data_IF_441694702790
#
_entry.id   IF_441694702790
#
_cell.length_a   1.000
_cell.length_b   1.000
_cell.length_c   1.000
_cell.angle_alpha   90.00
_cell.angle_beta   90.00
_cell.angle_gamma   90.00
#
_symmetry.space_group_name_H-M   'P 1'
#
loop_
_entity.id
_entity.type
_entity.pdbx_description
1 polymer ?
#
# COMPACT_ATOMS: atom_id res chain seq x y z
N UNK A 1 -31.97 10.44 -23.35
CA UNK A 1 -31.35 8.91 -23.28
C UNK A 1 -29.79 9.01 -23.21
N UNK A 2 -29.29 8.63 -21.83
CA UNK A 2 -27.94 8.69 -21.65
C UNK A 2 -27.07 7.49 -21.71
N UNK A 3 -26.48 7.41 -22.86
CA UNK A 3 -25.65 6.05 -22.65
C UNK A 3 -24.28 5.98 -21.87
N UNK A 4 -24.57 5.22 -20.92
CA UNK A 4 -23.43 4.84 -19.87
C UNK A 4 -22.30 4.30 -20.19
N UNK A 5 -21.42 5.24 -21.49
CA UNK A 5 -20.42 5.16 -21.73
C UNK A 5 -19.38 4.83 -20.69
N UNK A 6 -19.57 4.21 -19.71
CA UNK A 6 -18.72 3.56 -18.88
C UNK A 6 -18.03 2.48 -19.49
N UNK A 7 -16.71 2.12 -19.54
CA UNK A 7 -15.81 1.12 -20.22
C UNK A 7 -15.98 -0.33 -19.18
N UNK A 8 -15.93 0.12 -18.37
CA UNK A 8 -16.34 -0.86 -17.00
C UNK A 8 -17.64 -1.98 -16.69
N UNK A 9 -17.25 -3.03 -16.71
CA UNK A 9 -18.17 -4.53 -16.65
C UNK A 9 -18.67 -4.04 -15.35
N UNK A 10 -20.08 -4.57 -14.93
CA UNK A 10 -20.75 -4.78 -13.20
C UNK A 10 -19.68 -6.44 -13.56
N UNK A 11 -19.41 -6.42 -12.14
CA UNK A 11 -18.57 -7.80 -11.93
C UNK A 11 -19.44 -8.23 -11.16
N UNK A 12 -20.14 -9.79 -12.34
CA UNK A 12 -20.90 -10.73 -11.20
C UNK A 12 -20.28 -11.40 -9.71
N UNK A 13 -21.51 -11.38 -9.03
CA UNK A 13 -20.78 -11.51 -7.66
C UNK A 13 -19.74 -12.85 -6.94
N UNK A 14 -20.12 -13.95 -8.16
CA UNK A 14 -19.06 -14.82 -7.84
C UNK A 14 -17.84 -15.08 -8.58
N UNK A 15 -17.08 -13.88 -8.91
CA UNK A 15 -16.01 -13.62 -10.14
C UNK A 15 -14.86 -13.58 -8.99
N UNK A 16 -13.45 -13.78 -9.85
CA UNK A 16 -12.75 -13.85 -9.42
C UNK A 16 -11.54 -15.10 -8.55
N UNK A 17 -10.82 -14.77 -7.99
CA UNK A 17 -10.33 -16.43 -7.29
C UNK A 17 -10.65 -16.07 -5.89
N UNK A 18 -11.55 -16.42 -5.18
CA UNK A 18 -11.68 -16.64 -3.96
C UNK A 18 -13.29 -16.12 -3.82
N UNK A 19 -13.86 -16.43 -2.48
CA UNK A 19 -14.81 -15.68 -1.61
C UNK A 19 -14.73 -14.55 -1.84
N UNK A 20 -15.98 -13.74 -2.14
CA UNK A 20 -16.14 -12.21 -2.53
C UNK A 20 -15.56 -11.67 -0.58
N UNK A 21 -15.31 -10.52 -0.26
CA UNK A 21 -14.83 -9.79 0.95
C UNK A 21 -16.34 -9.07 0.99
N UNK A 22 -17.77 -9.15 2.05
CA UNK A 22 -18.49 -8.17 1.76
C UNK A 22 -18.74 -7.50 2.92
N UNK A 23 -18.56 -6.12 2.45
CA UNK A 23 -19.17 -4.69 3.69
C UNK A 23 -20.37 -4.65 3.05
N UNK A 24 -21.19 -3.42 3.82
CA UNK A 24 -22.51 -3.16 3.60
C UNK A 24 -22.63 -2.73 2.94
N UNK A 25 -21.77 -1.78 2.13
CA UNK A 25 -21.23 -1.03 0.81
C UNK A 25 -20.85 -1.45 -0.21
N UNK A 26 -19.27 -1.86 -0.33
CA UNK A 26 -18.61 -2.37 -1.20
C UNK A 26 -18.55 -4.05 -1.28
N UNK A 27 -17.97 -4.63 -2.16
CA UNK A 27 -17.59 -5.73 -2.30
C UNK A 27 -15.98 -5.91 -3.23
N UNK A 28 -15.43 -6.52 -2.31
CA UNK A 28 -13.85 -7.23 -2.89
C UNK A 28 -13.65 -8.55 -3.80
N UNK A 29 -13.75 -8.60 -4.66
CA UNK A 29 -13.11 -9.53 -5.34
C UNK A 29 -11.40 -9.70 -5.53
N UNK A 30 -10.72 -10.78 -5.31
CA UNK A 30 -9.62 -11.61 -5.73
C UNK A 30 -9.34 -11.54 -6.96
N UNK A 31 -8.36 -11.29 -7.34
CA UNK A 31 -7.47 -11.68 -8.56
C UNK A 31 -8.26 -11.95 -9.98
N UNK A 32 -8.93 -10.68 -10.17
CA UNK A 32 -9.45 -10.63 -11.45
C UNK A 32 -8.35 -10.00 -12.17
N UNK A 33 -8.46 -10.10 -13.67
CA UNK A 33 -8.01 -9.25 -15.08
C UNK A 33 -8.58 -8.20 -15.28
N UNK A 34 -7.48 -7.07 -15.52
CA UNK A 34 -8.35 -6.37 -16.33
C UNK A 34 -8.74 -6.68 -17.63
N UNK A 35 -8.62 -7.19 -18.42
CA UNK A 35 -9.51 -7.71 -19.33
C UNK A 35 -10.97 -8.21 -19.15
N UNK A 36 -11.28 -8.78 -17.59
CA UNK A 36 -12.63 -9.10 -17.24
C UNK A 36 -12.92 -7.81 -16.61
N UNK A 37 -12.41 -7.13 -16.45
CA UNK A 37 -13.32 -5.61 -15.93
C UNK A 37 -14.39 -4.23 -17.00
N UNK A 38 -13.41 -5.22 -18.25
CA UNK A 38 -13.69 -4.14 -19.37
C UNK A 38 -14.93 -5.05 -20.15
N UNK A 39 -16.29 -4.01 -20.95
CA UNK A 39 -17.45 -4.44 -21.91
C UNK A 39 -16.47 -4.54 -23.66
N UNK A 40 -14.83 -4.07 -23.71
CA UNK A 40 -14.46 -3.71 -25.00
C UNK A 40 -13.12 -3.47 -24.43
N UNK A 41 -12.89 -3.36 -25.85
CA UNK A 41 -10.86 -2.63 -25.95
C UNK A 41 -11.74 -1.07 -26.09
N UNK A 42 -10.42 -0.39 -25.29
CA UNK A 42 -10.26 1.11 -25.20
C UNK A 42 -10.09 1.51 -26.66
N UNK A 43 -10.82 2.66 -27.14
CA UNK A 43 -10.00 3.35 -28.31
C UNK A 43 -8.73 4.16 -28.10
N UNK A 44 -7.68 4.30 -28.88
CA UNK A 44 -6.67 4.65 -28.84
C UNK A 44 -5.51 3.90 -28.26
N UNK A 45 -5.84 2.70 -27.47
CA UNK A 45 -5.21 1.50 -27.26
C UNK A 45 -4.60 0.64 -28.50
N UNK A 46 -3.19 0.04 -28.70
CA UNK A 46 -2.68 -0.47 -29.28
C UNK A 46 -2.61 -2.06 -29.52
N UNK A 47 -2.94 -2.88 -30.34
CA UNK A 47 -3.16 -3.88 -29.79
C UNK A 47 -2.49 -5.15 -29.18
N UNK A 48 -1.11 -4.55 -29.56
CA UNK A 48 0.04 -5.44 -28.37
C UNK A 48 -0.48 -4.04 -26.97
N UNK A 49 -0.42 -3.25 -26.78
CA UNK A 49 -0.99 -2.56 -25.52
C UNK A 49 -1.91 -3.59 -24.45
N UNK A 50 -2.95 -4.03 -25.31
CA UNK A 50 -4.39 -4.20 -24.82
C UNK A 50 -4.24 -5.38 -24.52
N UNK A 51 -3.42 -6.55 -25.61
CA UNK A 51 -3.11 -7.80 -25.40
C UNK A 51 -2.18 -7.90 -24.03
N UNK A 52 -1.10 -7.15 -23.44
CA UNK A 52 -0.27 -6.96 -22.57
C UNK A 52 -1.02 -6.39 -21.30
N UNK A 53 -1.83 -5.54 -21.50
CA UNK A 53 -2.34 -5.22 -20.03
C UNK A 53 -3.60 -6.19 -19.53
N UNK A 54 -4.37 -6.16 -20.85
CA UNK A 54 -5.58 -6.77 -20.59
C UNK A 54 -5.54 -8.73 -19.34
N UNK A 55 -4.21 -8.78 -19.60
CA UNK A 55 -4.11 -10.23 -18.86
C UNK A 55 -3.53 -9.51 -17.46
N UNK A 56 -3.16 -8.77 -16.76
CA UNK A 56 -2.87 -7.75 -16.09
C UNK A 56 -3.50 -8.47 -14.72
N UNK A 57 -3.01 -8.82 -13.69
CA UNK A 57 -3.94 -9.60 -12.30
C UNK A 57 -4.05 -8.27 -11.66
N UNK A 58 -5.02 -8.09 -11.29
CA UNK A 58 -5.73 -6.75 -10.17
C UNK A 58 -5.33 -8.13 -8.77
N UNK A 59 -4.78 -7.68 -7.94
CA UNK A 59 -5.28 -8.57 -6.75
C UNK A 59 -6.16 -8.32 -5.90
N UNK A 60 -7.48 -7.06 -5.65
CA UNK A 60 -7.80 -6.89 -5.34
C UNK A 60 -8.87 -5.80 -5.98
N UNK A 61 -10.36 -6.14 -6.36
CA UNK A 61 -11.15 -5.25 -6.80
C UNK A 61 -12.18 -4.62 -6.25
N UNK A 62 -12.45 -3.70 -5.75
CA UNK A 62 -13.15 -3.05 -5.16
C UNK A 62 -14.03 -2.61 -5.84
N UNK A 63 -15.42 -3.05 -5.62
CA UNK A 63 -17.06 -3.01 -6.26
C UNK A 63 -18.49 -2.48 -5.60
N UNK A 64 -18.59 -1.76 -5.89
CA UNK A 64 -19.99 -0.99 -5.13
C UNK A 64 -21.10 -2.51 -5.48
N UNK A 65 -21.20 -2.44 -3.90
CA UNK A 65 -22.41 -4.06 -3.16
C UNK A 65 -23.66 -4.01 -4.41
N UNK A 66 -23.85 -2.83 -5.16
CA UNK A 66 -25.50 -2.78 -5.23
C UNK A 66 -25.49 -3.10 -6.82
N UNK A 67 -24.40 -2.45 -6.94
CA UNK A 67 -24.54 -2.47 -9.01
C UNK A 67 -23.09 -3.14 -9.25
N UNK A 68 -22.45 -3.69 -8.71
CA UNK A 68 -21.14 -4.27 -8.93
C UNK A 68 -20.47 -3.90 -9.75
N UNK A 69 -20.42 -2.07 -9.93
CA UNK A 69 -19.07 -1.37 -10.95
C UNK A 69 -18.03 -1.49 -10.30
N UNK A 70 -17.03 -1.16 -11.03
CA UNK A 70 -15.47 -1.32 -10.33
C UNK A 70 -15.46 -0.19 -9.41
N UNK A 71 -14.61 0.71 -8.48
CA UNK A 71 -14.89 1.81 -7.90
C UNK A 71 -13.27 2.30 -7.71
N UNK A 72 -12.53 0.66 -7.74
CA UNK A 72 -10.51 0.97 -7.47
C UNK A 72 -10.40 -0.67 -7.28
N UNK A 73 -9.01 -0.22 -7.79
CA UNK A 73 -7.82 -1.55 -7.65
C UNK A 73 -6.89 -1.24 -6.85
N UNK A 74 -6.18 -2.71 -6.36
CA UNK A 74 -5.23 -2.48 -5.57
C UNK A 74 -4.10 -3.85 -6.06
N UNK A 75 -2.94 -3.20 -6.68
CA UNK A 75 -2.09 -4.26 -6.83
C UNK A 75 -0.89 -4.43 -5.49
N UNK A 76 -0.56 -5.89 -5.52
CA UNK A 76 0.50 -5.76 -4.43
C UNK A 76 1.75 -6.45 -5.40
N UNK A 77 2.55 -6.39 -5.76
CA UNK A 77 3.98 -6.83 -6.27
C UNK A 77 4.95 -6.74 -5.25
N UNK A 78 5.98 -7.52 -5.81
CA UNK A 78 7.42 -7.30 -5.44
C UNK A 78 8.13 -6.22 -6.40
N UNK A 79 9.25 -5.60 -5.67
CA UNK A 79 9.65 -4.51 -6.28
C UNK A 79 10.29 -4.96 -7.94
N UNK A 80 10.28 -4.33 -9.21
CA UNK A 80 10.39 -4.48 -10.58
C UNK A 80 12.17 -4.61 -10.70
N UNK A 81 12.16 -6.23 -10.79
CA UNK A 81 13.65 -6.77 -10.76
C UNK A 81 14.40 -5.82 -12.61
N UNK A 82 13.62 -5.71 -13.36
CA UNK A 82 14.35 -5.16 -15.05
C UNK A 82 13.16 -4.54 -15.33
N UNK A 83 14.11 -3.92 -16.95
CA UNK A 83 13.21 -2.92 -17.35
C UNK A 83 12.12 -3.31 -18.06
N UNK A 84 11.89 -4.73 -18.52
CA UNK A 84 10.77 -5.49 -19.52
C UNK A 84 9.68 -5.20 -18.11
N UNK A 85 9.55 -5.51 -16.89
CA UNK A 85 8.58 -5.45 -15.70
C UNK A 85 7.95 -3.99 -16.02
N UNK A 86 8.99 -3.04 -15.85
CA UNK A 86 8.53 -1.75 -15.81
C UNK A 86 7.86 -1.19 -16.84
N UNK A 87 8.64 -1.73 -18.21
CA UNK A 87 7.14 -1.63 -18.95
C UNK A 87 6.51 -2.23 -19.31
N UNK A 88 5.97 -3.38 -18.86
CA UNK A 88 4.52 -3.94 -18.45
C UNK A 88 3.43 -2.97 -17.71
N UNK A 89 4.43 -2.54 -16.60
CA UNK A 89 3.75 -1.86 -15.88
C UNK A 89 3.44 -0.24 -15.99
N UNK A 90 4.14 0.21 -16.91
CA UNK A 90 3.72 1.44 -17.40
C UNK A 90 2.07 1.71 -18.20
N UNK A 91 2.74 0.16 -19.37
CA UNK A 91 1.61 -0.35 -20.18
C UNK A 91 -0.12 -0.17 -19.42
N UNK A 92 0.08 -1.25 -18.27
CA UNK A 92 -0.96 -1.38 -17.12
C UNK A 92 -1.36 -0.05 -16.92
N UNK A 93 -0.81 1.14 -16.38
CA UNK A 93 -0.74 2.08 -15.88
C UNK A 93 -1.51 3.29 -16.92
N UNK A 94 -0.87 3.06 -18.23
CA UNK A 94 -2.01 3.71 -19.40
C UNK A 94 -2.93 3.35 -19.53
N UNK A 95 -3.44 2.12 -19.66
CA UNK A 95 -4.62 1.21 -19.88
C UNK A 95 -5.72 1.62 -18.66
N UNK A 96 -5.28 1.14 -16.96
CA UNK A 96 -6.37 1.93 -16.07
C UNK A 96 -6.37 3.16 -16.20
N UNK A 97 -5.69 4.58 -16.45
CA UNK A 97 -5.83 5.52 -16.35
C UNK A 97 -7.07 6.26 -18.08
N UNK A 98 -6.70 5.39 -19.10
CA UNK A 98 -7.38 5.39 -19.94
C UNK A 98 -8.74 4.99 -19.67
N UNK A 99 -9.07 3.72 -19.14
CA UNK A 99 -10.43 3.39 -18.35
C UNK A 99 -11.08 3.77 -17.43
N UNK A 100 -10.47 5.08 -16.92
CA UNK A 100 -10.76 5.76 -15.33
C UNK A 100 -10.99 4.86 -14.44
N UNK A 101 -10.40 3.42 -14.40
CA UNK A 101 -10.08 2.97 -13.14
C UNK A 101 -8.95 3.08 -11.80
N UNK A 102 -9.35 3.86 -10.77
CA UNK A 102 -8.64 4.10 -9.77
C UNK A 102 -7.73 3.17 -9.34
N UNK A 103 -6.58 3.43 -9.07
CA UNK A 103 -4.98 1.95 -8.55
C UNK A 103 -4.66 2.23 -7.96
N UNK A 104 -4.71 1.63 -6.60
CA UNK A 104 -3.63 1.56 -6.11
C UNK A 104 -2.63 0.29 -6.43
N UNK A 105 -0.96 1.16 -6.16
CA UNK A 105 0.03 0.01 -6.80
C UNK A 105 0.98 -0.24 -5.30
N UNK A 106 0.56 -1.16 -4.78
CA UNK A 106 1.78 -1.05 -3.52
C UNK A 106 2.95 -1.91 -4.34
N UNK A 107 4.73 -1.51 -3.87
CA UNK A 107 5.44 -2.93 -4.18
C UNK A 107 6.12 -2.68 -2.59
N UNK A 108 6.51 -4.21 -2.43
CA UNK A 108 6.85 -4.15 -1.16
C UNK A 108 7.67 -6.02 -1.24
N UNK A 109 9.20 -6.07 -0.71
CA UNK A 109 9.31 -7.07 -0.64
C UNK A 109 9.03 -8.29 0.32
N UNK A 110 7.97 -8.03 1.44
CA UNK A 110 7.69 -8.98 1.78
C UNK A 110 5.79 -8.93 2.02
N UNK A 111 5.40 -7.85 1.70
CA UNK A 111 3.66 -8.15 1.80
C UNK A 111 3.52 -8.79 0.48
N UNK A 112 2.02 -9.36 0.76
CA UNK A 112 1.89 -10.56 -0.34
C UNK A 112 0.28 -10.56 -0.58
N UNK A 113 -0.26 -10.13 -1.43
CA UNK A 113 -1.04 -9.97 -2.31
C UNK A 113 -2.72 -11.29 -1.57
N UNK A 114 -2.51 -12.45 -1.98
CA UNK A 114 -3.07 -13.21 -0.87
C UNK A 114 -3.88 -13.14 0.99
N UNK A 115 -2.09 -12.72 1.37
CA UNK A 115 -2.71 -12.74 2.95
C UNK A 115 -2.50 -11.75 3.87
N UNK A 116 -2.48 -10.07 2.48
CA UNK A 116 -2.47 -8.38 3.12
C UNK A 116 -3.59 -7.78 2.39
N UNK A 117 -3.19 -8.23 0.84
CA UNK A 117 -4.73 -7.52 -0.20
C UNK A 117 -6.03 -7.37 0.34
N UNK A 118 -6.78 -8.18 1.13
CA UNK A 118 -8.09 -7.86 2.08
C UNK A 118 -7.63 -6.88 2.68
N UNK A 119 -7.15 -6.57 3.86
CA UNK A 119 -6.86 -6.31 5.28
C UNK A 119 -6.66 -4.88 4.28
N UNK A 120 -5.58 -4.53 3.52
CA UNK A 120 -5.29 -2.99 2.89
C UNK A 120 -6.42 -2.48 2.37
N UNK A 121 -7.33 -3.26 1.44
CA UNK A 121 -8.13 -2.71 0.60
C UNK A 121 -9.46 -1.94 1.64
N UNK A 122 -9.60 -3.24 2.69
CA UNK A 122 -10.53 -2.96 3.78
C UNK A 122 -10.13 -1.18 4.32
N UNK A 123 -9.09 -1.70 4.98
CA UNK A 123 -8.22 -0.50 5.29
C UNK A 123 -8.67 1.20 4.38
N UNK A 124 -8.02 0.90 2.83
CA UNK A 124 -8.43 2.24 2.28
C UNK A 124 -10.34 2.42 2.14
N UNK A 125 -11.08 1.38 2.06
CA UNK A 125 -12.18 1.68 1.94
C UNK A 125 -12.77 2.13 2.79
N UNK A 126 -12.51 2.16 4.27
CA UNK A 126 -12.79 2.89 5.47
C UNK A 126 -12.31 4.28 5.90
N UNK A 127 -11.19 4.31 5.15
CA UNK A 127 -9.97 6.01 5.19
C UNK A 127 -10.86 6.67 4.31
N UNK A 128 -11.30 6.24 2.97
CA UNK A 128 -12.17 6.82 1.97
C UNK A 128 -13.51 7.38 2.47
N UNK A 129 -14.06 6.42 3.17
CA UNK A 129 -15.95 6.54 3.76
C UNK A 129 -15.72 7.98 5.18
N UNK A 130 -14.57 7.77 5.53
CA UNK A 130 -14.11 8.62 7.09
C UNK A 130 -14.04 9.98 6.13
N UNK A 131 -12.74 10.12 5.13
CA UNK A 131 -12.68 11.11 4.80
C UNK A 131 -14.01 11.96 3.71
N UNK A 132 -14.95 10.98 3.09
CA UNK A 132 -16.24 11.49 2.54
C UNK A 132 -17.12 11.88 3.17
N UNK A 133 -16.99 11.69 4.70
CA UNK A 133 -18.21 11.86 5.68
C UNK A 133 -17.80 13.18 6.60
N UNK A 134 -16.56 13.55 6.61
CA UNK A 134 -16.01 14.66 7.25
C UNK A 134 -16.10 15.81 6.69
N UNK A 135 -15.61 15.78 5.04
CA UNK A 135 -16.11 16.59 4.32
C UNK A 135 -17.47 17.44 4.69
N UNK A 136 -18.81 16.61 4.68
CA UNK A 136 -19.99 16.85 5.37
C UNK A 136 -20.18 17.83 7.19
N UNK A 137 -19.41 17.59 7.41
CA UNK A 137 -19.60 18.12 8.90
C UNK A 137 -18.63 19.18 9.42
N UNK A 138 -18.06 20.19 8.54
CA UNK A 138 -16.20 20.97 9.11
C UNK A 138 -16.74 21.59 10.38
N UNK A 139 -16.25 21.12 11.33
CA UNK A 139 -16.06 21.31 12.48
C UNK A 139 -14.39 20.68 13.27
N UNK A 140 -13.08 20.99 12.81
CA UNK A 140 -11.59 20.15 13.35
C UNK A 140 -11.39 18.82 12.41
N UNK A 141 -11.31 18.62 11.31
CA UNK A 141 -11.50 17.70 10.86
C UNK A 141 -9.98 16.47 11.22
N UNK A 142 -9.78 15.24 12.12
CA UNK A 142 -9.05 14.66 12.36
C UNK A 142 -9.09 13.96 11.14
N UNK A 143 -7.65 13.33 10.53
CA UNK A 143 -7.01 12.38 9.96
C UNK A 143 -7.54 11.06 10.39
N UNK A 144 -8.18 10.06 9.35
CA UNK A 144 -8.81 8.83 9.67
C UNK A 144 -7.45 7.97 10.66
N UNK A 145 -6.45 7.74 9.85
CA UNK A 145 -5.03 7.34 10.91
C UNK A 145 -5.05 7.82 12.16
N UNK A 146 -5.00 9.56 12.66
CA UNK A 146 -5.32 10.14 13.32
C UNK A 146 -5.90 10.01 15.03
N UNK A 147 -6.92 9.26 14.77
CA UNK A 147 -7.86 8.79 15.19
C UNK A 147 -7.07 8.29 16.74
N UNK A 148 -7.57 8.72 17.67
CA UNK A 148 -6.76 8.46 18.60
C UNK A 148 -7.84 6.99 19.64
N UNK A 149 -7.32 6.31 20.20
CA UNK A 149 -8.04 5.41 20.92
C UNK A 149 -7.33 3.88 21.85
N UNK A 150 -7.81 3.01 22.45
CA UNK A 150 -7.18 2.16 23.71
C UNK A 150 -6.94 1.40 22.34
N UNK A 151 -5.45 0.83 22.15
CA UNK A 151 -5.05 0.07 21.66
C UNK A 151 -4.47 -1.32 22.40
N UNK A 152 -4.53 -2.28 21.64
CA UNK A 152 -4.67 -3.49 22.15
C UNK A 152 -3.43 -4.16 23.34
N UNK A 153 -2.47 -2.91 23.47
CA UNK A 153 -0.99 -3.37 24.32
C UNK A 153 -1.61 -2.26 25.98
N UNK A 154 -3.17 -1.58 25.68
CA UNK A 154 -3.24 -0.77 26.68
C UNK A 154 -2.61 0.60 26.74
N UNK A 155 -1.95 0.83 25.75
CA UNK A 155 -2.12 2.53 25.65
C UNK A 155 -3.02 2.76 24.43
N UNK A 156 -2.73 4.65 24.71
CA UNK A 156 -3.44 5.21 24.01
C UNK A 156 -2.83 5.76 22.64
N UNK A 157 -3.96 5.31 21.28
CA UNK A 157 -2.62 5.86 20.16
C UNK A 157 -3.49 5.69 18.88
N UNK A 158 -3.10 5.96 17.93
CA UNK A 158 -3.82 5.62 17.05
C UNK A 158 -4.44 4.56 15.87
N UNK A 159 -5.94 4.02 16.63
CA UNK A 159 -6.70 2.51 16.65
C UNK A 159 -6.66 2.29 14.98
N UNK A 160 -6.42 3.24 14.13
CA UNK A 160 -6.26 2.89 12.32
C UNK A 160 -4.64 2.34 12.07
N UNK A 161 -3.84 2.88 12.64
CA UNK A 161 -2.60 2.57 12.64
C UNK A 161 -2.29 1.01 12.07
N UNK A 162 -1.80 0.61 10.93
CA UNK A 162 -1.94 -0.56 10.18
C UNK A 162 -0.42 -1.45 10.92
N UNK A 163 0.30 -0.70 11.61
CA UNK A 163 1.44 -0.73 12.29
C UNK A 163 1.37 -1.00 13.32
N UNK A 164 0.11 -1.38 14.31
CA UNK A 164 -0.25 -1.37 15.97
C UNK A 164 0.09 -3.15 15.77
N UNK A 165 0.00 -4.20 14.78
CA UNK A 165 -0.16 -5.02 15.54
C UNK A 165 1.28 -5.81 15.19
N UNK A 166 1.85 -4.58 14.39
CA UNK A 166 3.58 -4.97 14.20
C UNK A 166 4.46 -4.43 15.04
N UNK A 167 3.60 -3.29 16.01
CA UNK A 167 4.71 -3.25 17.51
C UNK A 167 4.49 -4.31 18.60
N UNK A 168 2.84 -5.16 18.07
CA UNK A 168 3.12 -5.83 19.41
C UNK A 168 4.19 -7.32 19.20
N UNK A 169 4.56 -7.75 18.02
CA UNK A 169 5.52 -8.51 17.42
C UNK A 169 6.30 -7.99 17.55
N UNK A 170 7.09 -6.81 17.85
CA UNK A 170 8.00 -5.84 18.07
C UNK A 170 8.48 -6.14 19.60
N UNK A 171 7.31 -6.08 20.71
CA UNK A 171 7.15 -6.11 21.84
C UNK A 171 7.71 -7.54 22.56
N UNK A 172 6.73 -8.66 21.66
CA UNK A 172 7.33 -10.30 21.56
C UNK A 172 8.45 -10.41 21.20
N UNK A 173 9.22 -10.18 19.84
CA UNK A 173 10.43 -10.62 19.53
C UNK A 173 11.58 -9.84 20.86
N UNK A 174 11.13 -8.96 21.05
CA UNK A 174 12.33 -8.39 22.50
C UNK A 174 12.02 -8.86 23.24
N UNK A 175 10.92 -9.75 24.14
CA UNK A 175 10.60 -10.19 25.13
C UNK A 175 11.80 -11.66 25.10
N UNK A 176 11.70 -12.32 23.85
CA UNK A 176 12.05 -13.46 22.99
C UNK A 176 13.80 -13.63 22.61
N UNK A 177 14.44 -12.07 23.35
CA UNK A 177 15.19 -12.08 23.08
C UNK A 177 16.02 -11.84 21.49
N UNK A 178 14.78 -11.68 20.66
CA UNK A 178 15.21 -11.90 18.78
C UNK A 178 15.29 -10.45 18.68
N UNK A 179 15.15 -9.40 19.23
CA UNK A 179 15.23 -8.05 19.21
C UNK A 179 16.28 -7.29 20.06
N UNK A 180 17.13 -6.36 19.58
CA UNK A 180 18.00 -5.49 20.76
C UNK A 180 17.13 -4.57 21.23
N UNK A 181 16.48 -4.03 20.39
CA UNK A 181 15.09 -3.33 20.76
C UNK A 181 13.80 -3.01 20.59
N UNK A 182 12.59 -2.73 21.46
CA UNK A 182 11.40 -3.43 20.73
C UNK A 182 10.75 -2.04 20.00
N UNK A 183 12.10 -1.28 19.25
CA UNK A 183 11.30 0.19 18.65
C UNK A 183 11.26 -0.06 17.02
N UNK A 184 9.98 0.11 16.44
CA UNK A 184 10.43 -0.15 15.25
C UNK A 184 10.14 1.75 15.07
N UNK A 185 11.85 2.12 14.22
CA UNK A 185 11.84 2.79 13.70
C UNK A 185 11.39 3.56 12.17
N UNK A 186 10.71 4.23 11.61
CA UNK A 186 10.03 4.65 10.73
C UNK A 186 10.42 6.35 10.20
N UNK A 187 10.10 6.17 8.26
CA UNK A 187 10.36 7.48 7.97
C UNK A 187 9.42 7.59 6.39
N UNK A 188 9.05 8.40 5.95
CA UNK A 188 8.07 8.50 4.93
C UNK A 188 8.83 9.46 3.83
N UNK A 189 8.61 9.26 2.40
CA UNK A 189 8.89 10.78 1.80
C UNK A 189 7.68 11.04 0.60
N UNK A 190 7.83 11.62 0.14
CA UNK A 190 6.81 11.89 -1.18
C UNK A 190 7.97 12.21 -2.21
N UNK A 191 7.12 11.42 -3.61
CA UNK A 191 8.54 12.25 -5.00
C UNK A 191 7.47 13.24 -5.65
N UNK A 192 8.05 14.06 -5.85
CA UNK A 192 7.13 15.11 -6.51
C UNK A 192 6.08 14.78 -7.99
N UNK A 193 7.20 13.50 -9.11
CA UNK A 193 6.76 12.83 -10.20
C UNK A 193 7.07 11.41 -9.94
N UNK A 194 6.39 11.05 -8.79
CA UNK A 194 7.23 9.37 -8.33
C UNK A 194 6.09 9.15 -6.95
N UNK A 195 6.56 7.99 -6.56
CA UNK A 195 5.93 6.66 -5.80
C UNK A 195 5.91 7.73 -4.33
N UNK A 196 4.83 7.51 -3.17
CA UNK A 196 5.18 7.93 -1.88
C UNK A 196 6.07 6.55 -1.94
N UNK A 197 7.14 6.94 -0.74
CA UNK A 197 7.65 5.66 -0.03
C UNK A 197 8.54 5.52 1.24
N UNK A 198 7.47 4.59 2.05
CA UNK A 198 7.71 4.35 3.50
C UNK A 198 8.74 3.68 3.48
N UNK A 199 9.83 3.43 4.85
CA UNK A 199 10.64 2.65 5.59
C UNK A 199 10.39 2.64 6.73
N UNK A 200 10.90 1.40 7.34
CA UNK A 200 11.22 0.67 8.55
C UNK A 200 12.24 -0.10 9.16
N UNK A 201 12.40 0.44 10.32
CA UNK A 201 14.06 -0.95 10.02
C UNK A 201 13.44 -1.16 11.80
N UNK A 202 13.91 -2.31 12.07
CA UNK A 202 14.49 -2.73 13.49
C UNK A 202 15.57 -3.77 13.74
N UNK A 203 16.13 -3.21 14.79
CA UNK A 203 18.18 -3.67 15.25
C UNK A 203 17.58 -5.01 15.84
N UNK A 204 18.13 -5.77 15.21
CA UNK A 204 17.60 -7.56 15.37
C UNK A 204 19.20 -7.99 16.33
N UNK A 205 20.46 -7.76 15.61
CA UNK A 205 21.47 -7.71 17.04
C UNK A 205 22.33 -6.14 17.10
N UNK A 206 23.24 -6.27 17.54
CA UNK A 206 24.00 -4.75 17.24
C UNK A 206 24.62 -4.63 16.02
N UNK A 207 24.42 -3.56 15.40
CA UNK A 207 24.56 -3.21 13.64
C UNK A 207 24.07 -4.27 12.79
N UNK A 208 22.78 -4.72 12.96
CA UNK A 208 22.39 -5.76 12.06
C UNK A 208 20.92 -5.22 12.22
N UNK A 209 20.58 -5.08 10.99
CA UNK A 209 18.83 -4.29 11.00
C UNK A 209 17.87 -4.72 10.02
N UNK A 210 16.80 -5.01 10.49
CA UNK A 210 15.66 -5.84 9.51
C UNK A 210 15.33 -4.09 9.02
N UNK A 211 15.23 -4.22 7.50
CA UNK A 211 14.65 -2.78 6.85
C UNK A 211 13.60 -3.18 6.10
N UNK A 212 12.52 -2.67 5.71
CA UNK A 212 11.65 -2.90 4.76
C UNK A 212 11.06 -1.50 3.85
N UNK A 213 11.19 -1.95 2.90
CA UNK A 213 10.91 -0.50 2.19
C UNK A 213 9.46 -0.81 1.38
N UNK A 214 8.36 -0.10 1.43
CA UNK A 214 7.55 0.29 0.76
C UNK A 214 7.09 1.13 -0.20
N UNK A 215 6.58 1.17 -1.52
CA UNK A 215 6.46 2.09 -2.43
C UNK A 215 5.27 2.20 -2.87
N UNK A 216 4.21 3.03 -2.96
CA UNK A 216 3.04 3.40 -3.63
C UNK A 216 2.57 4.16 -4.60
N UNK A 217 2.13 4.03 -5.35
CA UNK A 217 1.66 4.85 -6.53
C UNK A 217 0.32 4.70 -6.79
N UNK A 218 -0.35 6.00 -6.35
CA UNK A 218 -1.80 6.04 -6.24
C UNK A 218 -2.71 6.61 -7.75
N UNK A 219 -2.49 5.85 -8.80
CA UNK A 219 -3.35 5.88 -10.10
C UNK A 219 -4.67 6.82 -9.98
N UNK A 220 -4.93 8.01 -10.25
CA UNK A 220 -6.60 8.16 -9.55
C UNK A 220 -7.20 8.20 -8.88
N UNK A 221 -6.02 7.39 -7.92
CA UNK A 221 -7.68 6.91 -6.36
C UNK A 221 -6.99 7.94 -5.28
N UNK A 222 -7.77 8.44 -4.39
CA UNK A 222 -7.98 9.34 -3.29
C UNK A 222 -7.94 8.30 -2.36
N UNK A 223 -7.03 8.14 -1.70
CA UNK A 223 -6.96 6.93 -0.49
C UNK A 223 -7.13 7.13 0.86
N UNK A 224 -7.44 8.48 0.59
CA UNK A 224 -8.73 8.98 2.12
C UNK A 224 -7.35 9.38 3.26
N UNK A 225 -6.37 9.10 3.04
CA UNK A 225 -5.35 9.13 4.32
C UNK A 225 -3.89 9.63 3.71
N UNK A 226 -3.15 10.30 3.74
CA UNK A 226 -1.78 10.86 3.53
C UNK A 226 -0.85 9.39 2.65
N UNK A 227 -0.51 9.65 1.68
CA UNK A 227 0.40 8.12 1.08
C UNK A 227 1.60 8.27 1.31
N UNK A 228 2.50 9.02 1.79
CA UNK A 228 3.42 9.11 2.43
C UNK A 228 3.27 8.17 3.81
N UNK A 229 2.07 8.22 4.89
CA UNK A 229 2.22 7.85 5.78
C UNK A 229 1.59 6.51 5.93
N UNK A 230 0.62 6.36 4.44
CA UNK A 230 0.38 5.37 4.12
C UNK A 230 1.52 4.46 4.20
N UNK A 231 2.46 4.69 3.14
CA UNK A 231 3.38 3.69 2.60
C UNK A 231 4.41 3.64 3.93
N UNK A 232 4.68 4.66 5.08
CA UNK A 232 5.19 4.24 6.46
C UNK A 232 4.60 3.13 6.94
N UNK A 233 3.06 2.74 7.65
CA UNK A 233 2.31 2.29 7.97
C UNK A 233 2.35 0.94 7.31
N UNK A 234 2.59 0.83 6.05
CA UNK A 234 2.80 -0.22 5.21
C UNK A 234 4.09 -1.26 5.39
N UNK A 235 5.45 -0.30 5.65
CA UNK A 235 6.72 -0.82 5.87
C UNK A 235 6.53 -1.25 7.26
N UNK A 236 6.52 -0.44 8.68
CA UNK A 236 5.65 -0.89 10.17
C UNK A 236 5.13 -2.85 9.87
N UNK A 237 4.14 -2.84 9.37
CA UNK A 237 3.31 -4.01 8.91
C UNK A 237 4.26 -5.21 8.29
N UNK A 238 4.91 -4.74 7.37
CA UNK A 238 6.09 -5.49 6.54
C UNK A 238 7.54 -6.14 7.47
N UNK A 239 8.11 -5.08 8.29
CA UNK A 239 8.75 -5.20 9.15
C UNK A 239 8.22 -6.66 10.52
N UNK A 240 6.98 -6.01 10.64
CA UNK A 240 6.08 -7.00 11.67
C UNK A 240 6.16 -8.34 11.64
N UNK A 241 5.60 -8.22 9.90
CA UNK A 241 5.58 -9.88 8.73
C UNK A 241 7.01 -10.49 9.19
N UNK A 242 8.05 -10.09 8.81
CA UNK A 242 9.43 -11.01 8.99
C UNK A 242 9.59 -11.20 10.75
N UNK A 243 9.22 -10.19 11.38
CA UNK A 243 9.59 -10.19 13.29
C UNK A 243 8.39 -11.76 13.19
N UNK A 244 7.61 -11.98 13.03
CA UNK A 244 7.06 -13.51 12.79
C UNK A 244 7.84 -14.25 12.59
N UNK A 245 8.29 -14.01 11.69
CA UNK A 245 9.02 -15.21 11.18
C UNK A 245 10.68 -15.67 11.23
N UNK A 246 11.15 -14.60 11.87
CA UNK A 246 12.30 -14.86 12.68
C UNK A 246 12.69 -16.22 13.65
N UNK A 247 11.69 -17.21 13.78
CA UNK A 247 12.15 -18.37 14.80
C UNK A 247 12.65 -19.42 12.79
N UNK A 248 12.10 -19.24 12.46
CA UNK A 248 11.41 -20.01 11.34
C UNK A 248 12.54 -19.79 10.10
N UNK A 249 12.75 -18.45 9.73
CA UNK A 249 13.53 -18.05 8.43
C UNK A 249 14.73 -17.09 9.41
N UNK A 250 16.11 -17.54 8.54
CA UNK A 250 16.86 -16.41 8.54
C UNK A 250 16.49 -15.09 7.94
N UNK A 251 16.76 -13.81 8.81
CA UNK A 251 16.42 -12.95 8.35
C UNK A 251 17.80 -12.38 7.20
N UNK A 252 17.05 -11.46 6.26
CA UNK A 252 18.39 -10.73 5.23
C UNK A 252 18.69 -9.60 6.08
N UNK A 253 19.76 -9.26 6.74
CA UNK A 253 20.10 -7.86 7.81
C UNK A 253 20.95 -6.72 6.62
N UNK A 254 20.85 -6.00 7.17
CA UNK A 254 21.44 -4.36 6.41
C UNK A 254 21.91 -3.69 7.45
N UNK A 255 23.48 -3.61 7.52
CA UNK A 255 24.28 -3.11 8.14
C UNK A 255 23.83 -1.45 8.74
N UNK A 256 24.23 -0.92 9.92
CA UNK A 256 23.95 0.37 10.27
C UNK A 256 24.47 1.47 8.87
N UNK A 257 25.98 1.38 8.88
CA UNK A 257 26.53 2.09 7.49
C UNK A 257 25.44 2.26 6.43
N UNK A 258 25.19 0.92 5.72
CA UNK A 258 24.39 1.02 4.50
C UNK A 258 22.58 1.35 4.41
N UNK A 259 21.89 1.56 6.19
CA UNK A 259 20.77 1.69 6.42
C UNK A 259 20.90 3.50 6.17
N UNK A 260 22.48 4.30 6.78
CA UNK A 260 22.03 5.56 7.02
C UNK A 260 22.66 6.32 6.04
N UNK A 261 23.60 5.28 4.85
CA UNK A 261 23.92 5.62 3.31
C UNK A 261 22.47 6.11 2.52
N UNK A 262 22.00 4.64 2.81
CA UNK A 262 20.44 4.73 1.88
C UNK A 262 19.50 5.96 2.19
N UNK A 263 19.72 6.18 3.97
CA UNK A 263 18.70 7.65 4.31
C UNK A 263 19.11 8.98 3.92
N UNK A 264 20.70 8.97 4.13
CA UNK A 264 21.30 10.37 3.69
C UNK A 264 21.29 10.36 1.99
N UNK A 265 20.90 9.14 1.15
CA UNK A 265 20.65 8.98 -0.04
C UNK A 265 19.16 9.90 -0.94
N UNK A 266 18.28 9.86 0.57
CA UNK A 266 17.03 10.31 0.43
C UNK A 266 16.91 11.93 0.33
N UNK A 267 17.83 12.40 1.07
CA UNK A 267 18.08 13.75 1.77
C UNK A 267 18.93 13.97 0.60
N UNK A 268 19.71 13.38 0.16
CA UNK A 268 20.41 14.15 -0.70
C UNK A 268 19.76 14.63 -2.17
N UNK A 269 18.38 14.31 -2.73
CA UNK A 269 17.46 14.46 -2.79
C UNK A 269 16.09 14.81 -2.69
N UNK A 270 16.41 15.94 -1.98
CA UNK A 270 15.09 16.01 -1.01
C UNK A 270 14.63 17.30 -2.16
N UNK A 271 15.31 18.09 -2.55
CA UNK A 271 14.94 19.22 -3.67
C UNK A 271 13.59 18.24 -4.86
N UNK A 272 13.76 16.71 -5.06
CA UNK A 272 12.87 16.08 -5.41
C UNK A 272 11.47 15.56 -4.89
N UNK A 273 11.47 16.55 -3.21
CA UNK A 273 10.11 15.73 -2.64
C UNK A 273 9.02 16.28 -3.13
N UNK A 274 8.31 16.21 -2.92
CA UNK A 274 6.65 17.19 -2.42
C UNK A 274 6.95 18.15 -1.29
N UNK A 275 7.43 17.33 -0.24
CA UNK A 275 7.73 18.38 1.21
C UNK A 275 8.80 17.66 1.45
N UNK A 276 9.27 18.67 2.79
CA UNK A 276 10.91 19.20 3.15
C UNK A 276 11.37 17.83 3.93
N UNK A 277 12.50 17.40 3.83
CA UNK A 277 12.84 15.70 4.41
C UNK A 277 12.66 16.11 5.69
N UNK A 278 11.79 15.71 6.26
CA UNK A 278 11.37 15.81 8.06
C UNK A 278 12.41 15.10 9.30
N UNK A 279 13.53 14.36 8.00
CA UNK A 279 14.42 13.46 8.98
C UNK A 279 15.45 13.95 8.93
N UNK A 280 15.91 14.62 9.20
CA UNK A 280 17.41 15.44 9.05
C UNK A 280 18.39 14.75 9.98
N UNK A 281 17.84 15.02 11.61
CA UNK A 281 18.13 14.30 12.68
C UNK A 281 18.91 12.96 12.77
N UNK A 282 18.07 12.21 11.62
CA UNK A 282 18.86 10.16 11.60
C UNK A 282 20.08 10.25 10.68
N UNK A 283 20.28 11.84 9.96
CA UNK A 283 21.61 12.19 9.30
C UNK A 283 22.71 12.40 9.67
N UNK A 284 22.67 12.43 11.15
CA UNK A 284 24.06 13.10 12.12
C UNK A 284 24.27 11.61 12.70
N UNK A 285 25.77 12.03 13.03
CA UNK A 285 26.67 10.76 13.00
C UNK A 285 26.31 10.23 14.14
#
# INVERSE_FOLDING_TARGET
MTGDDSWLSTVPTGAGRGPALLSTQRRVHAGLRLGELLRRRPPGLTGNQWSTASRTLLDQVVCAADTGRPEFAVELRPPSPDSAARRAERTTEAVVTAIGLPLLRIASATLRAAEHGPRIAGYVIDARRYAEGADASAQSYVEFRDIVGRLPDGRDGAVNDLGVLARVEAVEAYVARRLTDPILRGLHVYWAQGPAEGWSWAEVRPGGFLVERVTLCAYGLHCGIDLARFAEDLAVLAVGERLRKLETETPTLVSREELLRAIRGLRARQDDLVDTFAYDHLCQD
#
